data_IF_968645388067
#
_entry.id   IF_968645388067
#
_cell.length_a   1.000
_cell.length_b   1.000
_cell.length_c   1.000
_cell.angle_alpha   90.00
_cell.angle_beta   90.00
_cell.angle_gamma   90.00
#
_symmetry.space_group_name_H-M   'P 1'
#
loop_
_entity.id
_entity.type
_entity.pdbx_description
1 polymer ?
#
# COMPACT_ATOMS: atom_id res chain seq x y z
N UNK A 1 -44.46 -0.49 -30.34
CA UNK A 1 -44.40 0.25 -28.61
C UNK A 1 -46.34 0.69 -29.15
N UNK A 2 -47.06 -0.02 -28.27
CA UNK A 2 -48.64 0.42 -28.66
C UNK A 2 -48.68 1.47 -27.81
N UNK A 3 -49.09 2.59 -28.13
CA UNK A 3 -49.72 3.75 -26.99
C UNK A 3 -51.06 3.19 -26.76
N UNK A 4 -51.17 2.69 -25.22
CA UNK A 4 -52.43 2.85 -24.58
C UNK A 4 -53.12 4.30 -24.93
N UNK A 5 -53.99 4.36 -25.56
CA UNK A 5 -55.15 5.76 -25.49
C UNK A 5 -55.86 5.83 -24.93
N UNK A 6 -55.85 6.10 -23.72
CA UNK A 6 -57.04 6.12 -22.36
C UNK A 6 -58.18 7.06 -22.87
N UNK A 7 -59.26 6.12 -23.67
CA UNK A 7 -60.86 7.16 -23.90
C UNK A 7 -61.47 7.73 -23.05
N UNK A 8 -61.34 9.29 -22.91
CA UNK A 8 -62.02 10.11 -21.86
C UNK A 8 -63.72 9.44 -21.23
N UNK A 9 -63.94 9.12 -19.73
CA UNK A 9 -65.21 8.87 -19.82
C UNK A 9 -66.52 9.59 -20.13
N UNK A 10 -67.60 9.14 -20.76
CA UNK A 10 -68.34 9.79 -21.09
C UNK A 10 -69.46 9.74 -20.77
N UNK A 11 -70.24 8.56 -20.00
CA UNK A 11 -71.06 8.59 -19.44
C UNK A 11 -71.26 8.56 -17.48
N UNK A 12 -71.94 8.86 -16.48
CA UNK A 12 -71.84 8.81 -15.05
C UNK A 12 -71.61 7.70 -14.57
N UNK A 13 -71.71 6.05 -15.39
CA UNK A 13 -71.04 4.57 -15.20
C UNK A 13 -70.06 5.12 -14.79
N UNK A 14 -69.36 5.31 -16.10
CA UNK A 14 -67.81 4.95 -16.72
C UNK A 14 -66.86 5.95 -15.77
N UNK A 15 -67.33 7.10 -15.17
CA UNK A 15 -66.87 7.99 -14.13
C UNK A 15 -66.84 7.13 -12.84
N UNK A 16 -67.88 6.29 -12.71
CA UNK A 16 -67.94 5.77 -11.16
C UNK A 16 -66.78 4.49 -11.09
N UNK A 17 -66.85 3.78 -12.05
CA UNK A 17 -66.03 2.66 -12.94
C UNK A 17 -64.77 3.20 -12.64
N UNK A 18 -64.20 4.38 -13.26
CA UNK A 18 -63.26 5.04 -13.08
C UNK A 18 -62.44 5.61 -11.96
N UNK A 19 -63.19 5.94 -11.36
CA UNK A 19 -63.45 6.06 -9.95
C UNK A 19 -62.44 5.14 -8.77
N UNK A 20 -63.87 4.10 -8.99
CA UNK A 20 -63.36 2.71 -7.99
C UNK A 20 -61.80 2.21 -8.23
N UNK A 21 -61.50 2.15 -9.92
CA UNK A 21 -60.19 1.36 -10.12
C UNK A 21 -59.29 2.58 -9.78
N UNK A 22 -59.21 4.12 -9.72
CA UNK A 22 -58.57 4.87 -8.96
C UNK A 22 -58.65 4.47 -7.78
N UNK A 23 -59.02 4.76 -7.00
CA UNK A 23 -59.29 4.56 -5.24
C UNK A 23 -59.17 3.18 -5.15
N UNK A 24 -59.53 2.13 -5.54
CA UNK A 24 -58.24 0.83 -5.62
C UNK A 24 -56.86 0.41 -5.49
N UNK A 25 -56.45 1.53 -6.85
CA UNK A 25 -54.60 1.57 -7.06
C UNK A 25 -54.77 2.40 -5.93
N UNK A 26 -54.92 3.30 -5.50
CA UNK A 26 -54.38 4.21 -4.23
C UNK A 26 -54.30 3.35 -3.32
N UNK A 27 -55.34 2.66 -2.86
CA UNK A 27 -55.27 2.23 -1.89
C UNK A 27 -54.36 0.75 -1.84
N UNK A 28 -54.07 0.07 -2.74
CA UNK A 28 -53.42 -0.86 -3.34
C UNK A 28 -51.42 -0.01 -2.73
N UNK A 29 -51.38 1.15 -3.61
CA UNK A 29 -50.20 1.76 -3.47
C UNK A 29 -50.02 2.03 -1.76
N UNK A 30 -51.03 2.80 -1.42
CA UNK A 30 -51.00 3.04 0.48
C UNK A 30 -50.65 1.73 1.10
N UNK A 31 -51.41 0.35 0.70
CA UNK A 31 -50.87 -0.74 1.50
C UNK A 31 -49.46 -0.90 1.56
N UNK A 32 -48.56 -0.77 -0.11
CA UNK A 32 -47.52 -1.55 0.08
C UNK A 32 -46.83 -0.53 0.32
N UNK A 33 -46.87 0.78 0.51
CA UNK A 33 -45.96 1.52 1.23
C UNK A 33 -46.04 1.59 2.64
N UNK A 34 -47.28 1.27 3.49
CA UNK A 34 -47.44 0.78 4.68
C UNK A 34 -46.56 -0.32 4.89
N UNK A 35 -46.63 -1.14 4.45
CA UNK A 35 -45.95 -2.80 4.54
C UNK A 35 -44.34 -2.56 4.33
N UNK A 36 -43.67 -1.87 3.22
CA UNK A 36 -42.68 -1.17 2.89
C UNK A 36 -42.53 -0.68 4.39
N UNK A 37 -42.57 0.79 4.35
CA UNK A 37 -42.50 1.03 5.96
C UNK A 37 -42.30 0.04 7.61
N UNK A 38 -43.54 -0.32 7.12
CA UNK A 38 -43.35 -1.75 8.26
C UNK A 38 -42.04 -2.70 8.64
N UNK A 39 -41.46 -3.21 7.53
CA UNK A 39 -40.63 -3.96 6.81
C UNK A 39 -39.29 -2.97 7.47
N UNK A 40 -39.44 -1.98 6.85
CA UNK A 40 -38.31 -0.89 7.41
C UNK A 40 -38.06 -0.47 8.51
N UNK A 41 -39.05 -0.20 9.52
CA UNK A 41 -39.08 -0.22 10.65
C UNK A 41 -38.45 -1.58 11.92
N UNK A 42 -39.15 -2.66 11.18
CA UNK A 42 -38.76 -4.35 11.80
C UNK A 42 -37.28 -4.40 11.69
N UNK A 43 -36.69 -4.07 10.59
CA UNK A 43 -35.30 -4.48 9.95
C UNK A 43 -33.91 -3.41 10.08
N UNK A 44 -34.43 -2.37 10.99
CA UNK A 44 -33.82 -1.10 10.93
C UNK A 44 -32.71 -1.71 12.41
N UNK A 45 -33.07 -2.34 13.10
CA UNK A 45 -32.21 -2.17 14.51
C UNK A 45 -31.19 -3.56 14.49
N UNK A 46 -31.71 -4.51 13.42
CA UNK A 46 -30.82 -5.71 12.74
C UNK A 46 -29.53 -5.07 12.58
N UNK A 47 -30.11 -4.10 11.24
CA UNK A 47 -29.04 -3.45 9.74
C UNK A 47 -28.11 -2.48 10.62
N UNK A 48 -28.34 -1.68 12.15
CA UNK A 48 -27.76 -0.96 13.03
C UNK A 48 -26.88 -2.24 13.40
N UNK A 49 -27.15 -3.15 14.43
CA UNK A 49 -25.94 -4.14 15.06
C UNK A 49 -25.59 -5.07 14.16
N UNK A 50 -25.83 -5.05 12.84
CA UNK A 50 -24.85 -5.41 11.42
C UNK A 50 -23.73 -4.28 11.44
N UNK A 51 -24.19 -3.13 11.25
CA UNK A 51 -22.96 -2.27 11.72
C UNK A 51 -22.16 -1.77 12.43
N UNK A 52 -22.71 -2.24 13.64
CA UNK A 52 -21.49 -1.56 14.94
C UNK A 52 -21.00 -2.78 14.58
N UNK A 53 -21.15 -4.19 14.96
CA UNK A 53 -20.64 -5.02 14.46
C UNK A 53 -19.72 -5.63 13.35
N UNK A 54 -19.80 -5.40 12.37
CA UNK A 54 -18.60 -5.29 11.20
C UNK A 54 -17.56 -3.71 11.55
N UNK A 55 -18.43 -2.50 12.47
CA UNK A 55 -17.57 -1.19 12.71
C UNK A 55 -16.40 -1.83 13.72
N UNK A 56 -16.78 -2.53 14.94
CA UNK A 56 -16.28 -3.12 15.82
C UNK A 56 -15.19 -4.16 15.35
N UNK A 57 -15.28 -5.01 14.63
CA UNK A 57 -14.38 -6.11 13.87
C UNK A 57 -13.72 -5.22 12.72
N UNK A 58 -14.09 -4.15 12.16
CA UNK A 58 -13.09 -3.23 11.15
C UNK A 58 -11.66 -2.65 12.07
N UNK A 59 -12.48 -1.84 13.43
CA UNK A 59 -11.68 -1.35 14.84
C UNK A 59 -10.73 -2.20 15.03
N UNK A 60 -10.75 -3.63 15.87
CA UNK A 60 -10.08 -4.64 16.06
C UNK A 60 -8.93 -4.92 15.26
N UNK A 61 -9.29 -5.25 14.30
CA UNK A 61 -8.68 -5.62 13.16
C UNK A 61 -7.68 -4.46 12.70
N UNK A 62 -7.83 -3.21 12.74
CA UNK A 62 -7.12 -2.12 12.78
C UNK A 62 -6.33 -1.78 14.10
N UNK A 63 -6.46 -1.92 15.15
CA UNK A 63 -5.90 -2.15 16.18
C UNK A 63 -4.78 -3.67 16.40
N UNK A 64 -5.09 -4.47 15.91
CA UNK A 64 -4.00 -5.61 15.83
C UNK A 64 -3.24 -4.96 14.89
N UNK A 65 -3.81 -4.66 13.47
CA UNK A 65 -2.64 -4.18 12.45
C UNK A 65 -1.60 -3.37 12.78
N UNK A 66 -1.97 -2.49 13.53
CA UNK A 66 -1.25 -1.29 14.49
C UNK A 66 -0.75 -1.44 15.53
N UNK A 67 -0.61 -2.42 16.45
CA UNK A 67 0.24 -3.37 17.56
C UNK A 67 0.94 -4.35 17.08
N UNK A 68 0.86 -4.99 15.96
CA UNK A 68 1.73 -6.35 15.55
C UNK A 68 3.17 -5.06 14.78
N UNK A 69 2.40 -4.34 14.06
CA UNK A 69 3.54 -3.35 13.45
C UNK A 69 4.35 -2.35 14.51
N UNK A 70 4.02 -1.69 15.55
CA UNK A 70 4.83 -1.43 16.97
C UNK A 70 5.38 -2.36 17.36
N UNK A 71 5.08 -3.79 17.79
CA UNK A 71 5.99 -4.55 18.01
C UNK A 71 7.11 -5.33 17.53
N UNK A 72 6.65 -5.05 16.28
CA UNK A 72 7.69 -5.54 14.95
C UNK A 72 8.99 -4.76 14.82
N UNK A 73 8.47 -3.72 14.97
CA UNK A 73 9.58 -1.85 14.58
C UNK A 73 10.18 -1.89 16.34
N UNK A 74 9.86 -2.67 17.64
CA UNK A 74 10.39 -2.50 18.89
C UNK A 74 11.42 -3.46 19.04
N UNK A 75 11.12 -4.63 18.43
CA UNK A 75 11.72 -5.50 17.98
C UNK A 75 12.99 -5.60 17.16
N UNK A 76 12.58 -4.93 15.80
CA UNK A 76 13.96 -4.29 15.12
C UNK A 76 14.71 -2.90 15.68
N UNK A 77 14.72 -2.20 16.28
CA UNK A 77 15.20 -1.16 16.95
C UNK A 77 16.10 -1.11 16.91
N UNK A 78 16.78 -2.46 17.56
CA UNK A 78 18.15 -2.65 18.00
C UNK A 78 18.63 -3.84 16.80
N UNK A 79 17.68 -4.04 16.20
CA UNK A 79 18.87 -4.91 14.99
C UNK A 79 19.96 -4.58 14.28
N UNK A 80 21.15 -5.65 14.86
CA UNK A 80 22.61 -5.50 14.34
C UNK A 80 22.54 -6.57 13.65
N UNK A 81 23.42 -6.82 12.49
CA UNK A 81 23.68 -8.09 11.49
C UNK A 81 24.92 -7.74 11.15
N UNK A 82 25.77 -8.53 11.24
CA UNK A 82 27.29 -8.83 10.90
C UNK A 82 27.73 -9.07 9.98
N UNK A 83 28.50 -8.56 9.07
CA UNK A 83 29.16 -9.00 7.71
C UNK A 83 29.29 -10.32 7.74
N UNK A 84 29.89 -11.32 8.52
CA UNK A 84 29.54 -12.85 8.45
C UNK A 84 28.43 -13.38 8.38
N UNK A 85 27.83 -12.70 9.42
CA UNK A 85 26.28 -13.50 8.89
C UNK A 85 25.60 -13.04 7.78
N UNK A 86 25.64 -12.28 6.86
CA UNK A 86 25.43 -11.68 5.63
C UNK A 86 25.78 -12.77 5.06
N UNK A 87 27.29 -13.18 4.98
CA UNK A 87 28.34 -13.98 4.02
C UNK A 87 27.16 -15.27 3.98
N UNK A 88 27.21 -15.57 5.34
CA UNK A 88 26.52 -16.90 5.75
C UNK A 88 25.00 -17.55 5.33
N UNK A 89 24.38 -15.99 4.65
CA UNK A 89 22.87 -16.27 4.26
C UNK A 89 22.87 -16.66 2.65
N UNK A 90 21.56 -17.56 2.62
CA UNK A 90 21.17 -17.28 1.42
C UNK A 90 20.79 -16.19 0.73
N UNK A 91 20.65 -15.86 -0.73
CA UNK A 91 19.62 -14.66 -1.13
C UNK A 91 18.14 -15.06 -0.69
N UNK A 92 17.45 -15.71 -0.23
CA UNK A 92 16.45 -14.87 0.37
C UNK A 92 16.67 -14.45 1.73
N UNK A 93 17.14 -15.18 2.50
CA UNK A 93 17.48 -14.61 3.66
C UNK A 93 18.23 -12.91 3.96
N UNK A 94 19.09 -13.03 2.98
CA UNK A 94 19.56 -11.49 2.62
C UNK A 94 18.83 -10.42 1.94
N UNK A 95 17.37 -11.03 1.49
CA UNK A 95 16.42 -10.20 1.20
C UNK A 95 15.49 -9.70 2.44
N UNK A 96 15.54 -10.83 3.17
CA UNK A 96 14.44 -10.31 4.37
C UNK A 96 15.49 -9.50 5.73
N UNK A 97 16.85 -9.68 5.75
CA UNK A 97 17.40 -8.73 6.21
C UNK A 97 17.55 -7.74 5.93
N UNK A 98 17.91 -7.46 4.64
CA UNK A 98 17.43 -5.61 4.16
C UNK A 98 16.06 -5.10 4.34
N UNK A 99 14.79 -6.15 4.94
CA UNK A 99 13.85 -5.93 4.81
C UNK A 99 13.60 -5.41 6.02
N UNK A 100 13.69 -5.85 6.79
CA UNK A 100 14.27 -6.14 8.62
C UNK A 100 14.98 -4.55 8.84
N UNK A 101 16.25 -4.57 7.98
CA UNK A 101 16.90 -3.40 8.49
C UNK A 101 16.08 -1.64 8.09
N UNK A 102 15.34 -2.16 7.05
CA UNK A 102 14.49 -1.10 6.43
C UNK A 102 13.62 -0.60 7.69
N UNK A 103 12.98 -1.53 8.28
CA UNK A 103 12.09 -1.65 9.21
C UNK A 103 12.23 -0.80 10.72
N UNK A 104 13.86 -0.93 10.59
CA UNK A 104 14.45 -0.91 11.62
C UNK A 104 14.67 0.84 11.93
N UNK A 105 14.83 0.91 10.17
CA UNK A 105 15.32 2.60 9.81
C UNK A 105 13.69 3.57 9.69
N UNK A 106 12.14 3.00 9.47
CA UNK A 106 11.24 3.47 10.14
C UNK A 106 10.89 3.78 8.47
N UNK A 107 11.56 2.35 7.47
CA UNK A 107 10.59 2.20 6.48
C UNK A 107 9.36 0.98 6.17
N UNK A 108 8.09 0.91 6.97
CA UNK A 108 7.34 0.01 7.05
C UNK A 108 7.65 -0.53 5.32
N UNK A 109 8.46 -2.02 5.03
CA UNK A 109 8.84 -2.61 4.14
C UNK A 109 8.40 -4.11 3.82
N UNK A 110 8.16 -4.54 3.02
CA UNK A 110 7.86 -5.77 2.44
C UNK A 110 9.09 -6.10 1.16
N UNK A 111 9.04 -7.64 1.20
CA UNK A 111 9.21 -8.23 0.61
C UNK A 111 8.60 -8.98 -0.66
N UNK A 112 9.26 -8.40 -1.90
CA UNK A 112 8.21 -8.39 -3.41
C UNK A 112 9.02 -9.57 -4.20
N UNK A 113 10.61 -10.15 -4.05
CA UNK A 113 11.04 -10.74 -4.98
C UNK A 113 10.60 -12.17 -5.39
N UNK A 114 10.62 -12.83 -6.20
CA UNK A 114 10.17 -13.62 -6.49
C UNK A 114 10.01 -13.48 -8.50
N UNK A 115 9.49 -14.44 -9.38
CA UNK A 115 9.31 -14.66 -10.40
C UNK A 115 8.40 -13.46 -10.83
N UNK A 116 9.54 -12.27 -11.98
CA UNK A 116 8.72 -11.20 -12.05
C UNK A 116 8.51 -10.22 -11.81
N UNK A 117 9.63 -10.23 -10.64
CA UNK A 117 9.76 -8.61 -9.08
C UNK A 117 10.34 -7.50 -10.13
N UNK A 118 10.64 -7.63 -11.59
CA UNK A 118 10.87 -6.60 -12.10
C UNK A 118 12.23 -5.63 -11.30
N UNK A 119 12.85 -6.26 -10.92
CA UNK A 119 14.33 -5.79 -10.87
C UNK A 119 13.93 -5.26 -9.06
N UNK A 120 12.90 -5.71 -8.52
CA UNK A 120 12.73 -5.10 -6.67
C UNK A 120 12.60 -6.46 -5.87
N UNK A 121 13.77 -6.36 -4.80
CA UNK A 121 13.30 -7.74 -3.99
C UNK A 121 12.57 -7.05 -2.82
N UNK A 122 12.72 -5.62 -2.48
CA UNK A 122 12.26 -5.14 -1.37
C UNK A 122 11.93 -3.69 -1.47
N UNK A 123 10.54 -3.34 -1.08
CA UNK A 123 10.01 -1.95 -0.99
C UNK A 123 9.37 -1.85 0.07
N UNK A 124 10.11 -0.05 0.47
CA UNK A 124 9.77 0.60 1.72
C UNK A 124 9.09 1.62 1.44
N UNK A 125 8.12 1.77 2.57
CA UNK A 125 6.93 3.42 2.42
C UNK A 125 7.67 4.16 3.54
N UNK A 126 7.92 5.56 3.56
CA UNK A 126 8.21 6.25 4.48
C UNK A 126 7.40 7.14 3.78
N UNK A 127 6.39 7.97 4.86
CA UNK A 127 5.49 9.08 4.72
C UNK A 127 5.96 10.46 4.53
N UNK A 128 7.83 10.66 4.77
CA UNK A 128 8.36 11.71 5.01
C UNK A 128 9.64 11.57 4.12
N UNK A 129 9.86 10.37 4.02
CA UNK A 129 11.11 10.19 2.68
C UNK A 129 10.49 9.46 1.47
N UNK A 130 9.05 8.90 1.17
CA UNK A 130 8.62 8.78 0.48
C UNK A 130 9.20 6.88 -0.06
N UNK A 131 9.08 6.34 -1.39
CA UNK A 131 8.74 5.17 -1.47
C UNK A 131 10.11 4.88 -1.53
N UNK A 132 10.98 3.36 -1.38
CA UNK A 132 12.57 3.18 -1.53
C UNK A 132 12.31 1.80 -2.51
N UNK A 133 12.90 1.53 -3.30
CA UNK A 133 12.90 0.01 -4.22
C UNK A 133 14.52 -0.72 -4.10
N UNK A 134 14.53 -1.46 -3.36
CA UNK A 134 15.59 -1.64 -3.10
C UNK A 134 15.92 -3.55 -3.75
N UNK A 135 16.77 -3.80 -4.85
CA UNK A 135 17.27 -4.95 -5.56
C UNK A 135 18.39 -5.54 -4.55
N UNK A 136 18.61 -6.69 -3.93
CA UNK A 136 19.34 -7.18 -3.10
C UNK A 136 20.62 -8.14 -4.38
N UNK A 137 21.75 -8.06 -3.69
CA UNK A 137 22.41 -8.65 -4.80
C UNK A 137 23.52 -9.38 -3.80
N UNK A 138 23.45 -10.75 -3.40
CA UNK A 138 23.94 -11.79 -2.73
C UNK A 138 24.69 -12.33 -3.85
N UNK A 139 26.56 -12.21 -3.19
CA UNK A 139 27.47 -12.97 -4.01
C UNK A 139 28.33 -13.96 -3.11
N UNK A 140 29.35 -14.13 -3.40
CA UNK A 140 30.46 -14.87 -2.79
C UNK A 140 30.92 -13.46 -2.34
N UNK A 141 32.07 -13.83 -1.13
CA UNK A 141 32.93 -12.66 -0.60
C UNK A 141 33.72 -12.66 -1.48
N UNK A 142 34.05 -11.67 -1.92
CA UNK A 142 35.19 -10.68 -3.14
C UNK A 142 34.03 -10.85 -4.46
N UNK A 143 33.34 -10.91 -4.62
CA UNK A 143 32.35 -11.14 -5.71
C UNK A 143 31.69 -9.42 -6.19
N UNK A 144 31.55 -8.99 -7.50
CA UNK A 144 31.51 -7.45 -7.76
C UNK A 144 30.26 -7.84 -8.26
N UNK A 145 29.50 -6.59 -8.32
CA UNK A 145 28.17 -6.46 -9.01
C UNK A 145 28.43 -5.34 -9.70
N UNK A 146 28.16 -5.53 -11.68
CA UNK A 146 28.53 -5.01 -12.52
C UNK A 146 27.17 -3.54 -12.83
N UNK A 147 26.86 -2.95 -13.65
CA UNK A 147 26.44 -2.22 -13.92
C UNK A 147 25.01 -2.57 -14.73
N UNK A 148 24.83 -3.27 -15.39
CA UNK A 148 23.60 -3.96 -15.70
C UNK A 148 22.36 -4.30 -14.49
N UNK A 149 22.80 -4.06 -13.49
CA UNK A 149 21.73 -4.60 -12.32
C UNK A 149 21.63 -2.97 -12.20
N UNK A 150 21.92 -1.94 -12.23
CA UNK A 150 21.45 -0.65 -12.09
C UNK A 150 20.94 -0.17 -13.03
N UNK A 151 20.73 -0.30 -14.56
CA UNK A 151 20.01 -0.15 -15.47
C UNK A 151 18.65 -0.88 -15.33
N UNK A 152 18.45 -2.14 -14.79
CA UNK A 152 17.43 -2.80 -14.61
C UNK A 152 16.52 -2.03 -13.35
N UNK A 153 17.34 -1.86 -12.59
CA UNK A 153 16.56 -1.22 -11.08
C UNK A 153 16.07 0.07 -11.66
N UNK A 154 16.81 1.15 -12.12
CA UNK A 154 16.93 2.48 -13.00
C UNK A 154 15.38 2.36 -13.89
N UNK A 155 15.68 1.23 -15.03
CA UNK A 155 14.45 1.11 -15.89
C UNK A 155 13.03 0.86 -15.17
N UNK A 156 12.60 0.30 -14.10
CA UNK A 156 11.82 -0.05 -13.10
C UNK A 156 11.05 0.40 -12.19
N UNK A 157 12.16 0.92 -11.19
CA UNK A 157 11.88 1.58 -9.77
C UNK A 157 10.91 2.98 -9.99
N UNK A 158 10.96 3.67 -10.96
CA UNK A 158 9.91 4.69 -11.01
C UNK A 158 8.48 3.88 -12.23
N UNK A 159 8.55 3.80 -13.09
CA UNK A 159 7.76 3.50 -13.82
C UNK A 159 6.50 2.30 -13.42
N UNK A 160 7.30 1.32 -12.83
CA UNK A 160 6.74 0.25 -12.81
C UNK A 160 6.49 0.10 -10.92
N UNK A 161 7.18 0.93 -10.09
CA UNK A 161 7.43 0.79 -8.82
C UNK A 161 7.10 1.84 -8.24
N UNK A 162 6.92 2.79 -8.74
CA UNK A 162 6.40 4.15 -8.39
C UNK A 162 7.41 5.02 -7.07
N UNK A 163 8.65 4.36 -7.18
CA UNK A 163 9.90 4.45 -6.17
C UNK A 163 10.29 5.89 -6.30
N UNK A 164 10.41 6.68 -5.01
CA UNK A 164 11.55 7.76 -5.28
C UNK A 164 12.89 7.63 -5.29
N UNK A 165 12.73 6.84 -4.43
CA UNK A 165 14.86 5.92 -4.60
C UNK A 165 14.90 4.78 -4.77
N UNK A 166 15.90 4.38 -5.73
CA UNK A 166 16.58 3.18 -5.98
C UNK A 166 17.34 3.09 -5.82
N UNK A 167 17.79 1.62 -4.68
CA UNK A 167 19.22 1.29 -3.98
C UNK A 167 19.05 -0.22 -4.73
N UNK A 168 20.28 -0.43 -4.95
CA UNK A 168 20.92 -1.82 -4.93
C UNK A 168 22.05 -1.67 -3.83
N UNK A 169 21.56 -3.37 -3.26
CA UNK A 169 22.81 -3.64 -1.62
C UNK A 169 23.37 -4.98 -2.38
N UNK A 170 24.36 -4.92 -1.91
CA UNK A 170 25.21 -5.79 -1.89
C UNK A 170 25.85 -6.14 -0.44
N UNK A 171 26.50 -7.42 -0.60
CA UNK A 171 27.55 -8.00 0.62
C UNK A 171 28.92 -7.55 0.18
N UNK A 172 28.91 -8.05 -1.55
CA UNK A 172 30.17 -7.52 -2.22
C UNK A 172 30.48 -6.04 -2.17
N UNK A 173 31.44 -6.21 -3.54
CA UNK A 173 31.79 -4.98 -3.91
C UNK A 173 30.93 -4.63 -5.41
N UNK A 174 31.08 -3.32 -5.81
CA UNK A 174 30.36 -3.04 -7.30
C UNK A 174 31.52 -2.60 -8.01
N UNK A 175 31.46 -2.96 -9.67
CA UNK A 175 32.31 -2.34 -10.57
C UNK A 175 32.31 -0.77 -10.42
N UNK A 176 33.39 -0.24 -11.03
CA UNK A 176 33.71 1.49 -10.86
C UNK A 176 32.70 1.90 -12.09
N UNK A 177 32.88 1.13 -13.04
CA UNK A 177 31.35 1.77 -13.79
C UNK A 177 29.91 1.56 -13.17
N UNK A 178 29.92 0.55 -12.36
CA UNK A 178 28.79 0.71 -12.41
C UNK A 178 28.03 2.04 -10.97
N UNK A 179 29.28 2.03 -9.80
CA UNK A 179 29.73 3.33 -9.12
C UNK A 179 29.09 4.61 -9.90
N UNK A 180 29.73 4.75 -10.94
CA UNK A 180 30.01 5.79 -11.42
C UNK A 180 28.32 6.16 -12.21
N UNK A 181 27.83 5.06 -12.94
CA UNK A 181 26.61 5.11 -13.73
C UNK A 181 25.78 5.44 -12.59
N UNK A 182 25.47 4.79 -11.33
CA UNK A 182 24.74 4.55 -10.18
C UNK A 182 24.84 6.47 -9.91
N UNK A 183 25.86 7.14 -9.48
CA UNK A 183 25.73 8.35 -8.50
C UNK A 183 24.90 9.41 -10.34
N UNK A 184 25.47 8.83 -11.57
CA UNK A 184 25.22 9.93 -12.89
C UNK A 184 23.77 10.00 -12.40
N UNK A 185 23.07 8.93 -12.57
CA UNK A 185 21.66 8.50 -12.77
C UNK A 185 20.28 8.17 -11.29
N UNK A 186 20.69 8.51 -9.81
CA UNK A 186 20.75 8.74 -9.37
C UNK A 186 19.82 7.18 -8.61
N UNK A 187 20.92 5.89 -9.05
CA UNK A 187 20.74 4.87 -8.01
C UNK A 187 21.57 5.00 -7.07
N UNK A 188 21.37 4.67 -6.03
CA UNK A 188 22.50 4.68 -5.15
C UNK A 188 22.59 2.99 -4.77
N UNK A 189 23.58 2.96 -4.15
CA UNK A 189 24.65 1.99 -4.00
C UNK A 189 25.28 1.48 -2.78
N UNK A 190 24.82 0.52 -2.10
CA UNK A 190 25.62 -0.03 -0.58
C UNK A 190 26.20 -1.46 -1.23
N UNK A 191 27.45 -1.07 -0.95
CA UNK A 191 28.46 -2.23 -1.06
C UNK A 191 29.07 -2.84 0.41
N UNK A 192 29.72 -3.38 0.76
CA UNK A 192 30.19 -4.04 1.88
C UNK A 192 30.78 -3.55 3.01
N UNK A 193 31.24 -1.81 2.66
CA UNK A 193 31.48 -0.96 3.75
C UNK A 193 30.27 -0.55 3.89
N UNK A 194 29.80 0.53 3.01
CA UNK A 194 28.33 0.82 3.68
C UNK A 194 27.32 -0.29 4.26
N UNK A 195 27.33 -1.61 3.77
CA UNK A 195 26.34 -2.35 4.71
C UNK A 195 26.71 -2.88 6.32
N UNK A 196 28.16 -2.65 5.91
CA UNK A 196 28.57 -2.96 7.69
C UNK A 196 28.29 -1.78 8.78
N UNK A 197 28.04 -0.33 7.79
CA UNK A 197 28.09 0.66 8.55
C UNK A 197 26.32 0.93 8.91
N UNK A 198 25.88 0.17 8.26
CA UNK A 198 24.36 0.24 8.19
C UNK A 198 23.43 -0.99 8.93
N UNK A 199 24.73 -2.00 8.94
CA UNK A 199 24.01 -3.16 9.61
C UNK A 199 24.58 -3.42 10.94
N UNK A 200 25.44 -3.30 11.15
CA UNK A 200 26.50 -3.38 12.30
C UNK A 200 26.79 -2.47 13.12
N UNK A 201 27.57 -1.22 12.72
CA UNK A 201 27.40 0.25 13.53
C UNK A 201 26.10 0.86 13.64
N UNK A 202 25.11 0.53 12.89
CA UNK A 202 23.57 0.67 13.09
C UNK A 202 23.07 2.37 12.55
N UNK A 203 24.35 2.87 11.54
CA UNK A 203 23.76 4.24 10.95
C UNK A 203 22.46 3.66 10.03
N UNK A 204 21.94 5.17 10.40
CA UNK A 204 20.42 5.04 9.30
C UNK A 204 20.42 5.13 7.89
N UNK A 205 20.02 4.69 6.89
CA UNK A 205 19.82 4.08 5.61
C UNK A 205 19.74 5.84 5.06
N UNK A 206 18.83 6.55 5.58
CA UNK A 206 18.73 7.81 4.57
C UNK A 206 19.79 8.86 5.04
N UNK A 207 20.51 8.60 6.30
CA UNK A 207 21.93 9.29 6.45
C UNK A 207 23.05 8.59 5.36
N UNK A 208 23.12 7.55 4.93
CA UNK A 208 23.98 6.74 4.51
C UNK A 208 23.72 7.57 2.76
N UNK A 209 22.77 7.35 2.58
CA UNK A 209 22.44 7.84 1.45
C UNK A 209 22.00 9.77 1.27
N UNK A 210 22.01 9.93 2.03
CA UNK A 210 22.15 11.31 1.97
C UNK A 210 20.51 12.07 1.89
N UNK A 211 19.47 11.03 2.01
CA UNK A 211 18.11 11.57 1.97
C UNK A 211 17.05 12.27 2.67
N UNK A 212 17.01 13.39 2.45
CA UNK A 212 16.32 14.35 3.18
C UNK A 212 14.86 14.40 3.61
N UNK A 213 14.38 15.03 4.56
CA UNK A 213 12.82 14.69 4.90
C UNK A 213 12.07 15.68 4.01
N UNK A 214 11.03 14.69 2.91
CA UNK A 214 10.23 16.24 2.63
C UNK A 214 9.94 16.97 3.28
N UNK A 215 10.21 18.28 2.89
CA UNK A 215 9.11 19.20 3.68
C UNK A 215 7.98 18.81 3.09
N UNK A 216 7.07 19.50 4.21
CA UNK A 216 5.65 19.24 4.16
C UNK A 216 4.87 20.26 3.73
N UNK A 217 4.59 20.30 2.40
CA UNK A 217 3.99 21.88 1.69
C UNK A 217 3.05 22.30 2.62
N UNK A 218 3.57 23.57 3.65
CA UNK A 218 2.71 24.24 4.47
C UNK A 218 1.12 23.91 4.29
N UNK A 219 0.47 23.69 5.12
CA UNK A 219 -0.96 23.75 4.55
C UNK A 219 -1.62 25.31 5.02
N UNK A 220 -0.66 26.20 4.99
CA UNK A 220 -1.24 27.65 5.42
C UNK A 220 -0.59 28.55 4.23
N UNK A 221 -0.88 28.16 3.13
CA UNK A 221 -1.30 29.55 1.26
C UNK A 221 -2.60 29.15 0.74
N UNK A 222 -3.50 29.09 1.61
CA UNK A 222 -4.66 29.53 0.87
C UNK A 222 -6.00 30.17 1.64
N UNK A 223 -5.62 31.78 1.52
CA UNK A 223 -5.86 32.63 2.36
C UNK A 223 -5.18 33.95 2.04
N UNK A 224 -5.60 34.55 0.41
CA UNK A 224 -5.29 35.82 0.47
C UNK A 224 -6.03 35.73 -1.40
#
# INVERSE_FOLDING_TARGET
>A
MGRIRLRRPRGAAELVAAAVVALAVLVLVARTAATAVGALKAAWPALLALALLTGAVAAWRIRQATTMRRREKERLATLRITLAEFDAMDDRRFEYALRDLLVRDGWPARRVGGGGDQAADVIGENPQRGRIVVQAKHTRVGGKVGSAVMYAVKGTAGPVHKADHAVVVTNGAFTRDAMMWGDRHSVHWIDREKLRRWAEDGAALHELLGLSARSRPSRFRRAA
#
